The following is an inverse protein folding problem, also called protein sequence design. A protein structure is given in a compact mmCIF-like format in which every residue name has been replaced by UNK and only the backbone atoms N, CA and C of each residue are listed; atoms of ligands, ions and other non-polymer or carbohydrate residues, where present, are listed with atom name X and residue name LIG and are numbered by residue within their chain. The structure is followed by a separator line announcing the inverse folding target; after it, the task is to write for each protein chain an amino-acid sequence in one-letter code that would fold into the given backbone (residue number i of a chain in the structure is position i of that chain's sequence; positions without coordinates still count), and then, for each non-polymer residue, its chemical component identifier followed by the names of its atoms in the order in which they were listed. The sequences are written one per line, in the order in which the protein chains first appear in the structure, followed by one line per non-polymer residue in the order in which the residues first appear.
data_IF_220377316261
#
_entry.id   IF_220377316261
#
_cell.length_a   1.000
_cell.length_b   1.000
_cell.length_c   1.000
_cell.angle_alpha   90.00
_cell.angle_beta   90.00
_cell.angle_gamma   90.00
#
_symmetry.space_group_name_H-M   'P 1'
#
loop_
_entity.id
_entity.type
_entity.pdbx_description
1 polymer ?
#
# COMPACT_ATOMS: atom_id res chain seq x y z
N UNK A 1 0.01 -5.86 -23.29
CA UNK A 1 0.48 -5.89 -21.73
C UNK A 1 0.68 -4.12 -21.14
N UNK A 2 0.16 -3.87 -21.16
CA UNK A 2 -0.77 -2.49 -20.75
C UNK A 2 -0.46 -2.09 -18.94
N UNK A 3 -0.12 -1.00 -19.03
CA UNK A 3 0.29 0.14 -18.04
C UNK A 3 -0.82 -0.03 -17.03
N UNK A 4 -1.51 -1.05 -16.26
CA UNK A 4 -2.09 -1.15 -15.17
C UNK A 4 -0.70 -0.97 -13.49
N UNK A 5 0.29 -1.24 -13.80
CA UNK A 5 1.09 -1.74 -13.13
C UNK A 5 1.64 -0.26 -12.38
N UNK A 6 0.89 1.05 -12.29
CA UNK A 6 1.51 2.17 -11.36
C UNK A 6 0.40 3.00 -10.65
N UNK A 7 -0.66 2.62 -10.72
CA UNK A 7 -1.42 3.58 -10.12
C UNK A 7 -1.78 3.03 -8.53
N UNK A 8 -1.66 1.69 -8.12
CA UNK A 8 -1.01 1.38 -6.58
C UNK A 8 -0.06 2.54 -6.09
N UNK A 9 0.81 2.94 -6.49
CA UNK A 9 1.93 3.20 -6.10
C UNK A 9 2.07 4.90 -5.61
N UNK A 10 2.90 4.83 -4.62
CA UNK A 10 2.21 6.52 -3.79
C UNK A 10 2.78 7.47 -4.57
N UNK A 11 2.79 7.88 -5.93
CA UNK A 11 3.24 8.43 -7.08
C UNK A 11 2.50 8.67 -7.91
N UNK A 12 1.23 7.79 -8.12
CA UNK A 12 0.80 8.15 -9.38
C UNK A 12 -0.98 8.82 -9.18
N UNK A 13 -1.14 9.61 -10.64
CA UNK A 13 -1.84 10.92 -10.52
C UNK A 13 -3.22 10.22 -10.34
N UNK A 14 -3.74 8.62 -10.62
CA UNK A 14 -5.12 8.10 -10.13
C UNK A 14 -5.17 7.96 -8.60
N UNK A 15 -4.81 8.20 -8.03
CA UNK A 15 -4.78 7.74 -6.41
C UNK A 15 -4.20 9.58 -5.86
N UNK A 16 -4.06 10.48 -6.62
CA UNK A 16 -3.78 11.63 -5.88
C UNK A 16 -5.01 12.23 -4.81
N UNK A 17 -5.70 12.17 -5.34
CA UNK A 17 -6.77 12.26 -4.56
C UNK A 17 -7.27 11.97 -3.25
N UNK A 18 -7.28 10.42 -3.05
CA UNK A 18 -7.30 9.65 -1.78
C UNK A 18 -6.05 10.05 -0.58
N UNK A 19 -4.90 10.62 -1.35
CA UNK A 19 -2.94 11.07 -0.65
C UNK A 19 -3.32 12.12 -0.61
N UNK A 20 -4.01 13.21 -1.00
CA UNK A 20 -3.16 14.28 -1.17
C UNK A 20 -4.75 15.36 -0.61
N UNK A 21 -5.82 14.88 -1.03
CA UNK A 21 -7.01 15.88 -0.68
C UNK A 21 -7.12 16.20 0.44
N UNK A 22 -7.01 15.11 1.96
CA UNK A 22 -7.52 15.20 3.39
C UNK A 22 -6.37 16.36 3.53
N UNK A 23 -4.74 16.24 3.14
CA UNK A 23 -4.17 17.27 3.96
C UNK A 23 -4.14 18.66 2.94
N UNK A 24 -4.21 18.94 1.83
CA UNK A 24 -4.99 19.96 0.96
C UNK A 24 -6.27 20.36 2.26
N UNK A 25 -6.96 20.09 2.07
CA UNK A 25 -8.30 20.21 2.92
C UNK A 25 -7.54 20.88 4.20
N UNK A 26 -7.01 20.23 4.91
CA UNK A 26 -5.99 20.93 6.40
C UNK A 26 -5.27 22.27 5.82
N UNK A 27 -4.60 22.14 5.09
CA UNK A 27 -3.96 22.79 4.46
C UNK A 27 -4.78 24.34 3.99
N UNK A 28 -6.11 24.34 3.73
CA UNK A 28 -7.21 25.12 3.43
C UNK A 28 -7.11 25.61 1.66
N UNK A 29 -6.31 24.48 1.14
CA UNK A 29 -6.50 24.39 -0.53
C UNK A 29 -7.07 23.61 -1.33
N UNK A 30 -8.19 23.03 -0.59
CA UNK A 30 -9.54 22.51 -0.91
C UNK A 30 -10.67 22.88 -0.91
N UNK A 31 -11.25 23.60 -1.82
CA UNK A 31 -12.60 24.29 -0.98
C UNK A 31 -13.94 23.11 -0.41
N UNK A 32 -14.67 23.37 -0.25
CA UNK A 32 -16.23 22.91 0.35
C UNK A 32 -16.60 21.97 -0.81
N UNK A 33 -16.73 22.69 -1.99
CA UNK A 33 -17.44 21.62 -3.01
C UNK A 33 -16.76 20.58 -3.58
N UNK A 34 -15.30 20.74 -3.54
CA UNK A 34 -14.57 19.59 -3.78
C UNK A 34 -14.00 18.20 -2.66
N UNK A 35 -14.05 19.23 -1.33
CA UNK A 35 -14.13 18.32 -0.17
C UNK A 35 -15.53 17.59 0.29
N UNK A 36 -16.51 17.84 -0.36
CA UNK A 36 -18.21 16.74 -0.60
C UNK A 36 -17.74 16.10 -1.44
N UNK A 37 -17.60 16.35 -2.36
CA UNK A 37 -16.95 15.41 -3.62
C UNK A 37 -16.35 14.06 -3.30
N UNK A 38 -14.97 14.60 -2.75
CA UNK A 38 -14.07 13.19 -2.18
C UNK A 38 -14.79 12.67 -1.43
N UNK A 39 -15.53 13.46 -0.28
CA UNK A 39 -16.35 12.59 0.55
C UNK A 39 -16.85 11.50 0.04
N UNK A 40 -18.38 11.80 -0.66
CA UNK A 40 -19.09 11.13 -1.05
C UNK A 40 -18.45 10.07 -2.13
N UNK A 41 -16.87 10.29 -2.63
CA UNK A 41 -16.65 9.52 -3.66
C UNK A 41 -15.83 8.06 -2.24
N UNK A 42 -15.23 8.29 -1.92
CA UNK A 42 -14.46 7.72 -0.29
C UNK A 42 -15.71 7.05 0.20
N UNK A 43 -16.76 7.56 0.56
CA UNK A 43 -17.85 6.37 1.22
C UNK A 43 -18.49 5.22 0.19
N UNK A 44 -18.66 5.88 -0.91
CA UNK A 44 -18.65 4.53 -2.06
C UNK A 44 -18.08 4.05 -2.44
N UNK A 45 -17.02 4.10 -2.42
CA UNK A 45 -15.79 3.07 -2.09
C UNK A 45 -15.61 2.01 -1.42
N UNK A 46 -16.02 2.96 -0.40
CA UNK A 46 -16.09 2.24 1.65
C UNK A 46 -17.13 0.96 1.34
N UNK A 47 -18.46 1.95 0.78
CA UNK A 47 -19.57 0.80 0.81
C UNK A 47 -19.36 -0.52 -0.59
N UNK A 48 -18.96 -0.05 -1.03
CA UNK A 48 -18.57 -1.16 -2.31
C UNK A 48 -18.02 -2.02 -1.94
N UNK A 49 -16.51 -1.67 -1.28
CA UNK A 49 -15.66 -2.66 -0.72
C UNK A 49 -16.47 -3.69 0.32
N UNK A 50 -17.31 -3.08 1.08
CA UNK A 50 -17.78 -3.97 1.94
C UNK A 50 -18.66 -4.65 1.46
N UNK A 51 -19.76 -4.30 0.31
CA UNK A 51 -20.55 -5.20 -0.24
C UNK A 51 -20.08 -6.08 -1.14
N UNK A 52 -18.77 -6.10 -1.81
CA UNK A 52 -17.93 -7.07 -2.20
C UNK A 52 -17.60 -8.17 -1.06
N UNK A 53 -16.97 -7.69 0.45
CA UNK A 53 -16.77 -8.67 1.04
C UNK A 53 -17.78 -9.29 1.55
N UNK A 54 -18.79 -9.23 1.69
CA UNK A 54 -20.45 -9.21 2.31
C UNK A 54 -21.12 -10.45 1.22
N UNK A 55 -20.82 -10.22 -0.22
CA UNK A 55 -21.42 -11.05 -0.98
C UNK A 55 -20.65 -12.62 -1.30
N UNK A 56 -21.23 -13.48 -1.02
CA UNK A 56 -20.35 -14.78 -1.14
C UNK A 56 -21.36 -15.79 -1.99
N UNK A 57 -20.51 -15.85 -3.17
CA UNK A 57 -20.48 -17.40 -4.01
C UNK A 57 -20.43 -18.63 -3.76
N UNK A 58 -21.29 -19.24 -3.69
CA UNK A 58 -20.93 -20.72 -3.40
C UNK A 58 -21.25 -21.93 -4.82
N UNK A 59 -20.26 -22.87 -4.37
CA UNK A 59 -20.11 -24.03 -5.35
C UNK A 59 -20.83 -24.92 -6.03
N UNK A 60 -21.42 -24.41 -7.44
CA UNK A 60 -22.70 -25.08 -8.17
C UNK A 60 -23.85 -24.45 -7.76
N UNK A 61 -23.56 -22.93 -7.74
CA UNK A 61 -24.66 -22.18 -7.48
C UNK A 61 -24.66 -21.31 -9.09
N UNK A 62 -26.30 -20.93 -8.96
CA UNK A 62 -26.18 -20.04 -10.10
C UNK A 62 -25.58 -19.32 -10.39
N UNK A 63 -24.84 -18.47 -9.73
CA UNK A 63 -23.75 -17.71 -9.63
C UNK A 63 -22.37 -18.09 -9.78
N UNK A 64 -22.00 -19.00 -9.21
CA UNK A 64 -21.37 -19.41 -9.83
C UNK A 64 -20.92 -20.03 -11.02
N UNK A 65 -22.05 -20.89 -11.83
CA UNK A 65 -22.09 -21.34 -13.37
C UNK A 65 -21.76 -19.66 -13.92
N UNK A 66 -22.40 -18.84 -13.61
CA UNK A 66 -22.05 -17.41 -14.09
C UNK A 66 -21.15 -17.09 -14.52
N UNK A 67 -20.18 -17.01 -13.03
CA UNK A 67 -18.79 -16.76 -12.77
C UNK A 67 -17.83 -17.36 -13.67
N UNK A 68 -17.69 -18.91 -13.61
CA UNK A 68 -17.46 -19.82 -14.31
C UNK A 68 -17.34 -19.46 -15.75
N UNK A 69 -18.76 -18.79 -16.49
CA UNK A 69 -18.76 -18.29 -17.43
C UNK A 69 -18.24 -17.51 -18.10
N UNK A 70 -18.52 -16.21 -17.39
CA UNK A 70 -17.72 -15.15 -17.70
C UNK A 70 -16.17 -14.71 -17.54
N UNK A 71 -15.29 -15.58 -16.54
CA UNK A 71 -14.04 -15.95 -16.37
C UNK A 71 -13.01 -16.94 -16.73
N UNK A 72 -14.04 -18.03 -16.88
CA UNK A 72 -13.07 -19.12 -17.74
C UNK A 72 -12.62 -20.26 -16.84
N UNK A 73 -13.18 -19.60 -15.01
CA UNK A 73 -12.54 -20.19 -14.24
C UNK A 73 -13.38 -20.79 -13.11
N UNK A 74 -13.21 -22.41 -12.54
CA UNK A 74 -13.96 -22.86 -11.65
C UNK A 74 -14.23 -22.42 -10.32
N UNK A 75 -15.23 -22.38 -9.55
CA UNK A 75 -15.26 -21.89 -8.31
C UNK A 75 -15.73 -23.60 -7.31
N UNK A 76 -14.30 -23.81 -6.98
CA UNK A 76 -14.10 -25.07 -5.92
C UNK A 76 -14.40 -25.00 -4.59
N UNK A 77 -14.75 -23.44 -4.27
CA UNK A 77 -14.84 -23.60 -2.60
C UNK A 77 -15.90 -22.28 -2.66
N UNK A 78 -16.36 -21.80 -1.64
CA UNK A 78 -17.04 -20.75 -0.98
C UNK A 78 -16.25 -19.76 -1.24
N UNK A 79 -16.71 -18.62 -1.85
CA UNK A 79 -15.32 -17.40 -1.50
C UNK A 79 -16.25 -15.67 -2.02
N UNK A 80 -15.84 -14.91 -1.30
CA UNK A 80 -16.61 -13.86 -1.33
C UNK A 80 -15.94 -12.82 -2.58
N UNK A 81 -16.74 -11.53 -3.06
CA UNK A 81 -16.61 -11.37 -4.79
C UNK A 81 -14.94 -10.54 -4.14
N UNK A 82 -14.52 -9.82 -3.11
CA UNK A 82 -13.54 -9.15 -3.08
C UNK A 82 -12.23 -10.30 -2.84
N UNK A 83 -12.42 -11.72 -2.54
CA UNK A 83 -11.22 -12.42 -2.29
C UNK A 83 -11.42 -12.42 -4.02
N UNK A 84 -12.49 -13.16 -4.93
CA UNK A 84 -12.52 -13.13 -6.64
C UNK A 84 -11.84 -12.74 -7.53
N UNK A 85 -11.67 -10.91 -7.02
CA UNK A 85 -11.29 -9.63 -7.23
C UNK A 85 -9.58 -9.68 -7.20
N UNK A 86 -9.19 -10.76 -6.27
CA UNK A 86 -7.75 -10.64 -6.34
C UNK A 86 -7.15 -11.18 -7.16
N UNK A 87 -8.00 -12.41 -8.04
CA UNK A 87 -7.29 -12.86 -9.18
C UNK A 87 -7.03 -11.68 -10.43
N UNK A 88 -5.94 -12.41 -10.79
CA UNK A 88 -5.54 -11.64 -12.18
C UNK A 88 -5.89 -11.08 -13.14
N UNK A 89 -7.29 -12.26 -13.15
CA UNK A 89 -8.37 -12.48 -14.81
C UNK A 89 -8.92 -11.61 -14.03
N UNK A 90 -9.96 -11.53 -13.42
CA UNK A 90 -11.06 -11.07 -12.58
C UNK A 90 -11.27 -9.72 -12.87
N UNK A 91 -12.02 -9.04 -13.53
CA UNK A 91 -12.73 -7.76 -13.06
C UNK A 91 -13.66 -7.30 -12.19
N UNK A 92 -13.57 -5.98 -11.76
CA UNK A 92 -14.69 -5.25 -10.81
C UNK A 92 -15.94 -5.66 -11.90
N UNK A 93 -16.19 -5.01 -13.52
CA UNK A 93 -16.94 -5.31 -14.08
C UNK A 93 -17.33 -6.64 -14.56
N UNK A 94 -16.91 -7.83 -14.55
CA UNK A 94 -17.38 -9.39 -14.43
C UNK A 94 -17.96 -9.16 -13.28
N UNK A 95 -17.57 -9.31 -12.56
CA UNK A 95 -18.04 -9.13 -10.82
C UNK A 95 -19.42 -8.66 -10.76
N UNK A 96 -19.74 -7.26 -10.87
CA UNK A 96 -21.24 -6.60 -11.58
C UNK A 96 -22.17 -7.46 -11.70
N UNK A 97 -21.47 -7.62 -13.25
CA UNK A 97 -22.42 -8.31 -13.95
C UNK A 97 -23.48 -9.34 -13.17
N UNK A 98 -22.66 -10.51 -11.80
CA UNK A 98 -22.95 -11.58 -11.51
C UNK A 98 -24.08 -11.56 -9.84
N UNK A 99 -23.63 -9.83 -9.41
CA UNK A 99 -24.27 -9.40 -7.99
C UNK A 99 -24.74 -8.20 -8.65
N UNK A 100 -25.88 -7.96 -9.36
CA UNK A 100 -26.08 -6.35 -9.80
C UNK A 100 -26.69 -5.73 -8.55
N UNK A 101 -26.23 -4.66 -8.75
CA UNK A 101 -25.92 -3.73 -7.18
C UNK A 101 -27.45 -3.06 -6.87
N UNK A 102 -27.94 -3.77 -5.96
CA UNK A 102 -29.79 -3.71 -5.88
C UNK A 102 -29.92 -2.50 -4.75
N UNK A 103 -28.66 -1.16 -5.51
CA UNK A 103 -28.91 0.38 -4.59
C UNK A 103 -27.51 0.69 -3.94
N UNK A 104 -26.38 0.73 -4.53
CA UNK A 104 -25.44 0.78 -3.78
C UNK A 104 -24.59 2.19 -3.93
N UNK A 105 -24.45 2.39 -5.51
CA UNK A 105 -23.83 3.62 -6.44
C UNK A 105 -24.84 4.30 -7.20
N UNK A 106 -26.37 4.16 -7.11
CA UNK A 106 -26.79 4.91 -7.81
C UNK A 106 -27.65 5.94 -7.24
N UNK A 107 -26.95 7.25 -7.18
CA UNK A 107 -27.13 8.34 -6.41
C UNK A 107 -28.54 8.79 -7.59
N UNK A 108 -29.72 9.10 -6.37
CA UNK A 108 -31.25 9.66 -7.23
C UNK A 108 -30.92 11.09 -7.52
N UNK A 109 -30.32 11.33 -8.58
CA UNK A 109 -30.50 12.73 -9.35
C UNK A 109 -29.68 12.90 -10.48
N UNK A 110 -28.34 11.83 -10.59
CA UNK A 110 -27.17 12.60 -11.49
C UNK A 110 -27.48 12.29 -12.94
N UNK A 111 -27.17 12.95 -13.50
CA UNK A 111 -28.08 12.85 -14.84
C UNK A 111 -27.13 10.88 -15.48
N UNK A 112 -27.60 9.98 -16.18
CA UNK A 112 -27.41 8.72 -16.51
C UNK A 112 -25.97 8.64 -16.81
N UNK A 113 -25.53 9.61 -17.70
CA UNK A 113 -24.49 9.41 -18.28
C UNK A 113 -22.99 9.24 -16.96
N UNK A 114 -22.93 10.56 -16.47
CA UNK A 114 -22.38 10.79 -15.15
C UNK A 114 -22.21 10.15 -14.28
N UNK A 115 -23.55 9.17 -13.71
CA UNK A 115 -23.72 8.27 -12.98
C UNK A 115 -22.95 7.08 -12.90
N UNK A 116 -22.98 6.37 -14.51
CA UNK A 116 -22.14 5.38 -14.77
C UNK A 116 -20.09 5.71 -15.12
N UNK A 117 -20.07 6.99 -15.87
CA UNK A 117 -18.66 7.10 -15.33
C UNK A 117 -17.77 7.35 -14.18
N UNK A 118 -18.82 7.34 -13.31
CA UNK A 118 -18.51 7.79 -11.61
C UNK A 118 -18.38 6.60 -10.95
N UNK A 119 -18.84 4.93 -11.73
CA UNK A 119 -19.42 4.50 -11.04
C UNK A 119 -18.13 3.35 -11.32
N UNK A 120 -18.09 3.17 -12.91
CA UNK A 120 -16.40 3.18 -13.24
C UNK A 120 -15.53 3.49 -12.57
N UNK A 121 -15.62 4.63 -12.53
CA UNK A 121 -14.00 4.84 -11.59
C UNK A 121 -13.92 4.58 -10.44
N UNK A 122 -15.05 4.35 -9.59
CA UNK A 122 -15.00 3.70 -8.36
C UNK A 122 -14.42 2.19 -8.62
N UNK A 123 -15.14 1.69 -9.65
CA UNK A 123 -14.87 0.40 -9.45
C UNK A 123 -13.21 0.00 -10.00
N UNK A 124 -12.56 0.48 -11.08
CA UNK A 124 -11.50 0.53 -11.34
C UNK A 124 -10.47 0.78 -9.41
N UNK A 125 -11.12 1.92 -9.02
CA UNK A 125 -10.08 2.19 -7.68
C UNK A 125 -10.12 0.82 -6.96
N UNK A 126 -11.39 0.16 -6.90
CA UNK A 126 -11.52 -0.86 -5.90
C UNK A 126 -10.69 -2.15 -6.86
N UNK A 127 -10.70 -2.33 -8.05
CA UNK A 127 -9.96 -3.66 -8.24
C UNK A 127 -8.69 -2.87 -8.09
N UNK A 128 -8.11 -2.27 -8.53
CA UNK A 128 -6.75 -1.51 -8.22
C UNK A 128 -6.43 -1.71 -6.72
N UNK A 129 -6.94 -0.99 -6.02
CA UNK A 129 -6.57 -1.52 -4.32
C UNK A 129 -6.68 -2.98 -3.93
N UNK A 130 -7.44 -3.72 -4.54
CA UNK A 130 -7.80 -5.37 -4.22
C UNK A 130 -6.53 -5.82 -4.58
N UNK A 131 -6.18 -5.84 -5.78
CA UNK A 131 -4.82 -6.34 -6.71
C UNK A 131 -4.34 -5.79 -6.33
N UNK A 132 -3.61 -4.72 -5.87
CA UNK A 132 -2.07 -4.17 -5.08
C UNK A 132 -2.44 -4.29 -3.82
N UNK A 133 -3.04 -4.61 -2.66
CA UNK A 133 -3.12 -4.59 -1.54
C UNK A 133 -1.91 -5.00 -1.01
N UNK A 134 -1.61 -6.66 -1.14
CA UNK A 134 -0.55 -7.60 -1.19
C UNK A 134 0.88 -6.96 -1.21
N UNK A 135 1.28 -6.14 -2.33
CA UNK A 135 2.44 -5.34 -2.75
C UNK A 135 2.36 -4.12 -1.89
N UNK A 136 1.70 -3.30 -1.50
CA UNK A 136 1.35 -2.20 -0.47
C UNK A 136 2.02 -2.75 1.03
N UNK A 137 1.14 -4.04 1.35
CA UNK A 137 1.54 -4.44 2.66
C UNK A 137 3.14 -4.45 2.78
N UNK A 138 3.71 -5.38 2.14
CA UNK A 138 4.53 -5.57 2.18
C UNK A 138 5.67 -4.88 2.24
N UNK A 139 5.55 -3.60 0.85
CA UNK A 139 6.08 -2.30 0.99
C UNK A 139 5.93 -1.76 2.76
N UNK A 140 5.15 -1.50 3.12
CA UNK A 140 4.77 -0.90 4.51
C UNK A 140 5.76 -1.70 5.55
N UNK A 141 6.06 -2.75 5.40
CA UNK A 141 6.13 -3.68 6.24
C UNK A 141 8.06 -3.62 6.17
N UNK A 142 8.39 -3.05 4.86
CA UNK A 142 9.72 -2.97 4.60
C UNK A 142 9.91 -1.88 5.20
N UNK A 143 9.12 -0.89 4.68
CA UNK A 143 9.64 0.74 4.80
C UNK A 143 9.51 0.82 6.58
N UNK A 144 8.65 0.05 7.10
CA UNK A 144 8.82 0.26 8.58
C UNK A 144 9.76 -0.43 9.61
N UNK A 145 10.52 -1.77 8.61
CA UNK A 145 11.81 -2.62 9.04
C UNK A 145 13.02 -0.93 8.90
N UNK A 146 12.96 -0.56 7.48
CA UNK A 146 14.05 0.00 7.36
C UNK A 146 14.00 1.29 8.23
N UNK A 147 12.88 2.40 8.72
CA UNK A 147 12.60 3.20 9.68
C UNK A 147 13.21 2.49 10.89
N UNK A 148 12.49 1.30 11.68
CA UNK A 148 12.99 0.85 12.66
C UNK A 148 14.30 0.93 12.75
N UNK A 149 15.15 0.15 11.76
CA UNK A 149 16.55 -0.06 11.85
C UNK A 149 17.44 1.21 12.02
N UNK A 150 16.80 2.33 11.04
CA UNK A 150 17.99 3.45 11.00
C UNK A 150 17.72 4.30 12.52
N UNK A 151 16.72 3.91 13.07
CA UNK A 151 16.60 4.97 14.35
C UNK A 151 17.76 4.14 15.29
N UNK A 152 18.22 2.87 14.93
CA UNK A 152 18.57 2.10 15.57
C UNK A 152 19.97 3.15 16.72
N UNK A 153 20.05 3.53 17.83
CA UNK A 153 21.32 4.16 18.40
C UNK A 153 22.57 3.33 18.31
N UNK A 154 23.62 4.02 17.69
CA UNK A 154 25.01 3.61 17.72
C UNK A 154 25.86 4.13 19.55
N UNK A 155 26.11 2.98 20.39
CA UNK A 155 26.55 3.36 21.18
C UNK A 155 28.13 4.50 21.49
N UNK A 156 28.10 5.51 21.81
CA UNK A 156 29.00 6.19 21.90
C UNK A 156 30.52 5.52 21.72
N UNK A 157 30.59 4.45 22.64
CA UNK A 157 31.87 3.57 22.69
C UNK A 157 31.91 2.62 21.48
N UNK A 158 30.81 2.77 20.76
CA UNK A 158 31.27 1.70 19.29
C UNK A 158 32.48 1.55 19.12
N UNK A 159 33.06 0.30 18.78
CA UNK A 159 34.16 -0.04 17.94
C UNK A 159 34.22 -0.25 16.66
N UNK A 160 34.72 0.70 16.32
CA UNK A 160 34.77 0.59 14.47
C UNK A 160 35.71 -0.45 14.18
N UNK A 161 36.46 -0.55 14.47
CA UNK A 161 37.79 -1.17 13.93
C UNK A 161 37.66 -3.28 13.96
N UNK A 162 36.11 -3.28 14.88
CA UNK A 162 36.13 -4.88 15.42
C UNK A 162 34.72 -5.05 14.32
N UNK A 163 34.55 -3.94 13.64
CA UNK A 163 33.48 -4.31 12.14
C UNK A 163 34.66 -4.73 11.22
N UNK A 164 34.21 -6.55 10.74
CA UNK A 164 35.16 -6.69 9.93
C UNK A 164 34.74 -6.13 8.46
N UNK A 165 34.88 -6.24 7.29
CA UNK A 165 34.49 -6.12 5.98
C UNK A 165 34.32 -4.03 6.09
N UNK A 166 34.64 -3.23 6.94
CA UNK A 166 34.67 -1.51 6.18
C UNK A 166 36.00 -1.22 5.62
N UNK A 167 35.90 -0.63 4.71
CA UNK A 167 37.23 0.05 4.65
C UNK A 167 37.40 0.64 5.49
N UNK A 168 38.74 1.26 4.96
CA UNK A 168 39.75 1.87 5.88
C UNK A 168 38.98 3.49 5.72
N UNK A 169 38.49 3.72 4.97
CA UNK A 169 37.86 5.36 4.38
C UNK A 169 36.91 5.19 5.36
N UNK A 170 36.10 4.31 5.40
CA UNK A 170 34.64 4.42 5.84
C UNK A 170 35.14 4.20 7.57
N UNK A 171 35.77 3.39 7.84
CA UNK A 171 35.73 3.26 9.17
C UNK A 171 36.37 4.89 9.54
N UNK A 172 37.60 5.85 9.11
CA UNK A 172 37.88 7.14 9.63
C UNK A 172 36.91 8.24 9.05
N UNK A 173 35.87 7.54 8.42
CA UNK A 173 34.92 8.65 8.47
C UNK A 173 33.79 8.44 9.58
N UNK A 174 33.47 7.12 9.73
CA UNK A 174 32.75 6.63 10.70
C UNK A 174 33.40 6.92 12.20
N UNK A 175 34.56 7.25 12.56
CA UNK A 175 35.36 7.67 14.28
C UNK A 175 35.25 9.02 13.86
N UNK A 176 35.64 9.99 12.82
CA UNK A 176 35.57 11.17 12.49
C UNK A 176 34.13 11.79 13.11
N UNK A 177 33.63 11.10 12.63
CA UNK A 177 31.59 12.03 12.49
C UNK A 177 30.79 11.29 13.61
N UNK A 178 31.30 10.51 14.24
CA UNK A 178 30.66 9.63 15.58
C UNK A 178 28.99 9.63 15.65
N UNK A 179 28.60 9.17 14.40
CA UNK A 179 26.89 8.89 14.22
C UNK A 179 26.33 8.20 15.60
N UNK A 180 25.34 8.88 16.06
CA UNK A 180 24.62 8.21 17.32
C UNK A 180 23.72 7.57 16.57
N UNK A 181 23.24 7.44 15.40
CA UNK A 181 22.16 6.68 14.87
C UNK A 181 22.58 5.43 13.52
N UNK A 182 22.61 4.67 13.47
CA UNK A 182 22.61 3.82 11.69
C UNK A 182 22.12 4.86 10.71
N UNK A 183 20.97 5.10 11.06
CA UNK A 183 20.50 6.82 9.52
C UNK A 183 21.23 7.68 9.66
N UNK A 184 21.88 8.61 11.07
CA UNK A 184 22.83 9.37 10.45
C UNK A 184 24.58 9.02 10.34
N UNK A 185 24.81 7.22 10.52
CA UNK A 185 25.88 6.40 9.26
C UNK A 185 25.68 6.83 8.34
N UNK A 186 24.67 6.57 7.63
CA UNK A 186 23.87 6.11 6.55
C UNK A 186 23.68 7.59 5.46
N UNK A 187 23.95 8.76 6.10
CA UNK A 187 23.78 9.94 5.65
C UNK A 187 25.49 10.59 5.06
N UNK A 188 26.29 9.97 5.75
CA UNK A 188 27.89 10.42 5.77
C UNK A 188 28.44 10.35 4.53
N UNK A 189 28.85 11.17 3.58
CA UNK A 189 29.18 10.97 2.18
C UNK A 189 30.44 10.33 2.38
N UNK A 190 30.03 9.00 1.16
CA UNK A 190 30.99 7.60 0.75
C UNK A 190 30.75 6.88 2.08
N UNK A 191 29.59 6.96 2.54
CA UNK A 191 29.16 5.73 3.11
C UNK A 191 28.10 4.91 2.62
N UNK A 192 28.27 3.45 2.37
CA UNK A 192 27.70 2.73 1.32
C UNK A 192 26.21 1.63 2.26
N UNK A 193 25.18 1.37 1.61
CA UNK A 193 24.58 0.83 2.27
C UNK A 193 24.89 -0.47 2.92
N UNK A 194 26.10 -1.19 2.16
CA UNK A 194 26.50 -2.13 2.38
C UNK A 194 27.22 -2.42 3.84
N UNK A 195 27.97 -0.86 4.29
CA UNK A 195 28.60 -0.79 5.31
C UNK A 195 27.58 -0.23 6.43
N UNK A 196 26.82 0.52 6.34
CA UNK A 196 25.48 0.15 7.05
C UNK A 196 25.09 -0.83 8.07
N UNK A 197 24.94 -2.24 6.62
CA UNK A 197 24.01 -2.99 6.89
C UNK A 197 25.44 -4.35 8.10
N UNK A 198 26.48 -3.90 7.94
CA UNK A 198 27.75 -4.35 8.53
C UNK A 198 27.91 -3.81 9.86
N UNK A 199 27.19 -2.79 9.99
CA UNK A 199 27.45 -1.76 11.24
C UNK A 199 25.88 -2.31 11.93
N UNK A 200 25.11 -2.76 11.20
CA UNK A 200 23.56 -3.25 12.36
C UNK A 200 23.87 -4.85 12.14
N UNK A 201 24.21 -5.73 11.90
CA UNK A 201 25.12 -6.89 11.70
C UNK A 201 25.59 -6.94 13.45
N UNK A 202 26.82 -5.92 13.48
CA UNK A 202 27.96 -6.04 14.89
C UNK A 202 27.03 -5.73 15.70
N UNK A 203 25.75 -4.58 15.68
CA UNK A 203 24.84 -4.30 16.81
C UNK A 203 24.41 -5.46 17.26
N UNK A 204 23.79 -5.91 16.55
CA UNK A 204 22.74 -7.24 16.50
C UNK A 204 23.86 -8.23 17.35
N UNK A 205 24.89 -8.57 16.99
CA UNK A 205 26.11 -9.66 18.05
C UNK A 205 26.66 -9.32 18.97
N UNK A 206 26.65 -7.77 19.47
CA UNK A 206 26.76 -7.15 20.80
C UNK A 206 26.10 -7.53 21.58
N UNK A 207 24.41 -7.85 21.15
CA UNK A 207 23.48 -7.54 22.23
C UNK A 207 23.28 -5.94 22.39
N UNK A 208 23.70 -4.98 21.66
CA UNK A 208 23.70 -3.90 22.31
C UNK A 208 22.53 -3.09 21.51
N UNK A 209 21.34 -3.50 20.88
CA UNK A 209 20.50 -3.05 20.48
C UNK A 209 19.42 -3.10 21.58
N UNK A 210 19.51 -1.61 21.96
CA UNK A 210 18.41 -0.95 22.52
C UNK A 210 17.17 -0.37 21.58
N UNK A 211 15.82 -1.38 21.56
CA UNK A 211 15.01 -0.56 20.51
C UNK A 211 14.42 0.79 21.24
N UNK A 212 13.95 1.62 20.08
CA UNK A 212 13.77 2.71 20.47
C UNK A 212 11.93 2.60 21.46
N UNK A 213 11.62 2.87 22.43
CA UNK A 213 10.36 2.63 22.69
C UNK A 213 9.65 3.73 22.20
N UNK A 214 8.71 3.08 21.46
CA UNK A 214 7.35 4.19 20.88
C UNK A 214 6.81 5.25 22.35
N UNK A 215 7.00 6.61 21.56
CA UNK A 215 6.38 7.33 22.84
C UNK A 215 5.04 8.00 22.36
#
# INVERSE_FOLDING_TARGET
MTGVQTCALPICEDNADQRLTEQGRALGLVDDVRWAAYCAKQEAIERESQRLKSAWLHPGSAGAQAFTTLTGQELNRESNLHDLLKRPQVTYAQLAELVPDTGGLAEPGAMAVEAVEIREAIGEQIEIAVKYAGYVDRQSDEVARLRAQEGLALPLDFDYDAVQGLSNEVRAKLKAARPETLAQAGRIPGITHAAVSLLLITLKKHGRVRTPQPV
#
